data_IF_468959371340
#
_entry.id   IF_468959371340
#
_cell.length_a   1.000
_cell.length_b   1.000
_cell.length_c   1.000
_cell.angle_alpha   90.00
_cell.angle_beta   90.00
_cell.angle_gamma   90.00
#
_symmetry.space_group_name_H-M   'P 1'
#
loop_
_entity.id
_entity.type
_entity.pdbx_description
1 polymer ?
#
# COMPACT_ATOMS: atom_id res chain seq x y z
N UNK A 1 -1.78 -22.56 5.91
CA UNK A 1 -0.81 -21.08 6.45
C UNK A 1 0.62 -20.92 6.13
N UNK A 2 0.78 -19.56 5.08
CA UNK A 2 1.84 -19.30 4.73
C UNK A 2 2.40 -18.10 5.27
N UNK A 3 3.33 -18.02 5.99
CA UNK A 3 4.18 -16.83 6.07
C UNK A 3 5.18 -15.90 5.20
N UNK A 4 5.17 -14.61 4.65
CA UNK A 4 5.89 -13.95 4.14
C UNK A 4 6.96 -13.04 5.60
N UNK A 5 8.63 -13.60 4.75
CA UNK A 5 9.58 -12.90 5.71
C UNK A 5 9.82 -11.80 4.85
N UNK A 6 9.89 -10.84 5.15
CA UNK A 6 10.99 -9.13 5.01
C UNK A 6 12.08 -9.11 6.00
N UNK A 7 13.20 -9.12 5.41
CA UNK A 7 13.93 -7.76 6.39
C UNK A 7 13.61 -6.50 6.06
N UNK A 8 13.55 -5.59 7.19
CA UNK A 8 13.03 -4.30 6.80
C UNK A 8 14.35 -3.77 7.71
N UNK A 9 14.39 -2.38 6.67
CA UNK A 9 15.29 -1.32 6.75
C UNK A 9 14.38 -0.07 7.59
N UNK A 10 14.62 -0.55 8.70
CA UNK A 10 13.84 0.82 9.76
C UNK A 10 14.42 1.78 10.22
N UNK A 11 15.18 2.81 9.10
CA UNK A 11 16.17 3.74 9.33
C UNK A 11 15.58 4.81 9.52
N UNK A 12 15.29 5.90 10.13
CA UNK A 12 14.49 6.76 10.70
C UNK A 12 14.49 7.76 9.38
N UNK A 13 13.19 7.98 8.88
CA UNK A 13 12.88 9.15 8.06
C UNK A 13 13.14 10.31 8.45
N UNK A 14 13.87 10.91 7.15
CA UNK A 14 13.86 12.23 7.09
C UNK A 14 13.62 13.03 8.02
N UNK A 15 13.29 14.54 8.83
CA UNK A 15 12.40 15.25 9.33
C UNK A 15 11.57 15.70 8.23
N UNK A 16 10.41 15.70 8.99
CA UNK A 16 9.03 15.92 8.10
C UNK A 16 8.41 14.74 7.07
N UNK A 17 9.03 13.59 6.87
CA UNK A 17 9.43 12.46 6.36
C UNK A 17 8.77 11.58 7.31
N UNK A 18 7.64 10.57 6.58
CA UNK A 18 7.55 8.97 7.09
C UNK A 18 8.14 8.09 5.84
N UNK A 19 7.99 7.42 6.14
CA UNK A 19 8.95 5.74 5.19
C UNK A 19 7.73 5.19 4.51
N UNK A 20 6.82 4.69 3.40
CA UNK A 20 5.80 3.68 3.38
C UNK A 20 6.18 2.50 2.37
N UNK A 21 6.15 1.49 2.60
CA UNK A 21 6.03 0.42 1.53
C UNK A 21 4.48 -0.17 1.06
N UNK A 22 4.19 -0.54 -0.29
CA UNK A 22 2.18 -1.46 -0.49
C UNK A 22 3.44 -3.13 -0.62
N UNK A 23 2.30 -3.66 -0.02
CA UNK A 23 2.59 -5.05 -0.96
C UNK A 23 0.86 -5.31 -1.14
N UNK A 24 0.90 -5.94 -2.60
CA UNK A 24 -0.18 -6.89 -2.53
C UNK A 24 -0.61 -8.04 -2.29
N UNK A 25 -1.63 -8.29 -1.76
CA UNK A 25 -1.56 -9.73 -1.07
C UNK A 25 -2.91 -10.65 -1.57
N UNK A 26 -3.69 -9.53 -2.33
CA UNK A 26 -4.94 -10.15 -3.05
C UNK A 26 -4.62 -11.19 -3.96
N UNK A 27 -5.08 -12.74 -4.01
CA UNK A 27 -4.57 -13.61 -5.26
C UNK A 27 -5.18 -13.19 -6.10
N UNK A 28 -6.81 -12.80 -6.16
CA UNK A 28 -7.70 -12.77 -7.49
C UNK A 28 -7.63 -11.40 -7.90
N UNK A 29 -7.27 -10.58 -7.14
CA UNK A 29 -7.01 -8.86 -8.18
C UNK A 29 -5.97 -9.24 -9.06
N UNK A 30 -6.13 -8.63 -10.25
CA UNK A 30 -5.20 -8.00 -10.60
C UNK A 30 -3.92 -7.14 -10.41
N UNK A 31 -2.67 -6.62 -11.12
CA UNK A 31 -2.20 -5.83 -10.62
C UNK A 31 -2.82 -4.45 -10.10
N UNK A 32 -2.36 -3.95 -9.35
CA UNK A 32 -2.66 -2.56 -8.81
C UNK A 32 -1.78 -1.55 -9.17
N UNK A 33 -2.95 -0.14 -9.16
CA UNK A 33 -2.28 1.14 -9.00
C UNK A 33 -2.51 1.97 -7.65
N UNK A 34 -2.19 2.64 -7.31
CA UNK A 34 -2.18 3.38 -6.22
C UNK A 34 -1.85 4.60 -6.65
N UNK A 35 -2.63 5.58 -6.24
CA UNK A 35 -2.74 6.62 -5.82
C UNK A 35 -2.80 7.41 -3.80
N UNK A 36 -2.00 8.33 -3.93
CA UNK A 36 -1.65 8.23 -2.76
C UNK A 36 -1.89 9.98 -2.60
N UNK A 37 -3.03 10.84 -2.73
CA UNK A 37 -3.58 12.30 -2.79
C UNK A 37 -3.61 12.94 -1.60
N UNK A 38 -2.89 13.75 -1.59
CA UNK A 38 -2.69 15.13 -0.86
C UNK A 38 -3.54 16.36 -0.80
N UNK A 39 -4.50 17.05 -0.10
CA UNK A 39 -4.85 18.40 -0.44
C UNK A 39 -3.66 19.28 -0.64
N UNK A 40 -3.72 20.00 -2.03
CA UNK A 40 -2.77 20.47 -2.15
C UNK A 40 -1.31 20.76 -2.49
N UNK A 41 -0.95 18.84 -2.71
CA UNK A 41 0.09 18.59 -2.95
C UNK A 41 0.15 17.52 -4.74
N UNK A 42 1.21 17.63 -5.23
CA UNK A 42 0.90 16.08 -6.14
C UNK A 42 0.65 14.82 -5.70
N UNK A 43 -0.23 14.62 -6.20
CA UNK A 43 -0.19 12.69 -5.79
C UNK A 43 1.02 11.86 -6.17
N UNK A 44 1.61 10.52 -5.34
CA UNK A 44 2.45 10.06 -5.63
C UNK A 44 1.63 8.66 -5.84
N UNK A 45 1.95 7.93 -7.29
CA UNK A 45 1.47 7.22 -8.31
C UNK A 45 2.10 5.93 -7.66
N UNK A 46 1.79 4.50 -7.30
CA UNK A 46 2.68 3.59 -7.22
C UNK A 46 1.59 2.47 -8.42
N UNK A 47 2.44 2.60 -9.27
CA UNK A 47 1.92 2.02 -10.54
C UNK A 47 1.99 0.07 -10.81
N UNK A 48 1.04 -0.80 -11.48
CA UNK A 48 1.18 -2.08 -11.74
C UNK A 48 2.08 -3.04 -10.70
N UNK A 49 1.30 -2.95 -9.59
CA UNK A 49 2.23 -3.69 -8.42
C UNK A 49 1.89 -4.70 -8.52
N UNK A 50 2.70 -6.18 -9.02
CA UNK A 50 1.85 -7.38 -8.64
C UNK A 50 1.44 -8.33 -7.23
N UNK A 51 0.80 -8.85 -7.63
CA UNK A 51 0.42 -9.82 -6.38
C UNK A 51 1.36 -10.35 -6.00
N UNK A 52 1.96 -10.52 -5.04
CA UNK A 52 3.17 -10.60 -3.94
C UNK A 52 3.43 -12.10 -4.22
N UNK A 53 2.32 -13.16 -4.08
CA UNK A 53 2.06 -14.40 -4.89
C UNK A 53 2.85 -15.60 -3.81
N UNK A 54 3.14 -16.73 -4.35
CA UNK A 54 4.02 -18.21 -3.32
C UNK A 54 5.18 -17.61 -3.68
N UNK A 55 5.94 -16.90 -4.99
CA UNK A 55 7.24 -16.81 -5.29
C UNK A 55 7.19 -15.12 -4.98
N UNK A 56 7.45 -14.29 -4.24
CA UNK A 56 7.63 -12.99 -4.06
C UNK A 56 8.89 -12.53 -4.92
N UNK A 57 8.86 -11.43 -5.39
CA UNK A 57 9.49 -10.40 -6.43
C UNK A 57 10.87 -10.09 -5.82
N UNK A 58 11.53 -9.79 -5.89
CA UNK A 58 12.70 -9.54 -5.28
C UNK A 58 12.35 -7.84 -5.13
N UNK A 59 13.00 -7.57 -4.08
CA UNK A 59 13.32 -5.90 -3.29
C UNK A 59 11.94 -5.76 -3.00
N UNK A 60 10.79 -6.66 -2.15
CA UNK A 60 9.52 -6.35 -1.02
C UNK A 60 10.37 -5.36 -0.05
N UNK A 61 11.40 -5.19 0.24
CA UNK A 61 12.03 -4.39 1.59
C UNK A 61 11.98 -3.05 1.19
N UNK A 62 11.77 -2.43 -0.14
CA UNK A 62 12.23 -1.12 -0.06
C UNK A 62 11.28 -0.17 0.25
N UNK A 63 11.37 0.96 1.23
CA UNK A 63 10.51 1.87 1.79
C UNK A 63 10.71 2.77 0.45
N UNK A 64 9.77 3.71 0.42
CA UNK A 64 9.14 4.79 -0.20
C UNK A 64 9.39 6.24 1.03
N UNK A 65 9.77 7.41 0.69
CA UNK A 65 9.69 8.54 1.80
C UNK A 65 8.68 9.32 0.86
N UNK A 66 7.54 9.68 2.19
CA UNK A 66 6.73 10.68 1.74
C UNK A 66 6.74 11.51 2.95
N UNK A 67 6.11 12.85 2.39
CA UNK A 67 6.10 13.92 3.72
C UNK A 67 4.79 13.29 4.39
N UNK A 68 5.06 13.54 5.75
CA UNK A 68 4.01 13.44 6.84
C UNK A 68 2.36 14.29 6.71
N UNK A 69 1.72 13.54 6.82
CA UNK A 69 0.13 14.09 6.37
C UNK A 69 -1.19 13.42 6.36
N UNK A 70 -2.17 14.00 6.06
CA UNK A 70 -3.21 13.19 5.73
C UNK A 70 -3.16 13.13 4.24
N UNK A 71 -3.44 11.47 4.00
CA UNK A 71 -3.87 11.38 2.45
C UNK A 71 -4.94 10.10 2.42
N UNK A 72 -5.49 10.39 1.06
CA UNK A 72 -6.03 9.47 0.30
C UNK A 72 -5.84 8.63 -0.37
N UNK A 73 -5.62 7.38 0.08
CA UNK A 73 -5.38 6.28 -0.48
C UNK A 73 -6.55 5.86 -1.82
N UNK A 74 -6.37 6.05 -3.09
CA UNK A 74 -7.18 5.42 -3.96
C UNK A 74 -6.45 3.86 -4.49
N UNK A 75 -6.98 3.15 -4.07
CA UNK A 75 -6.57 1.73 -5.44
C UNK A 75 -7.41 1.50 -6.35
N UNK A 76 -6.79 1.18 -7.51
CA UNK A 76 -7.39 0.70 -8.99
C UNK A 76 -6.74 -0.52 -9.85
N UNK A 77 -7.59 -0.75 -9.95
CA UNK A 77 -7.17 -2.33 -11.39
C UNK A 77 -5.76 -1.75 -12.14
N UNK A 78 -4.64 -2.14 -12.50
CA UNK A 78 -3.55 -1.22 -13.34
C UNK A 78 -4.20 -0.68 -14.74
N UNK A 79 -3.84 0.20 -14.88
CA UNK A 79 -4.18 0.73 -16.10
C UNK A 79 -5.98 0.83 -15.95
N UNK A 80 -6.45 1.10 -15.35
CA UNK A 80 -7.57 1.19 -15.23
C UNK A 80 -8.26 2.57 -14.49
N UNK A 81 -9.66 3.21 -14.95
CA UNK A 81 -9.77 4.82 -14.30
C UNK A 81 -10.73 4.21 -12.88
N UNK A 82 -11.32 3.19 -13.15
CA UNK A 82 -12.78 2.91 -11.98
C UNK A 82 -11.40 2.88 -10.24
N UNK A 83 -11.65 3.92 -9.61
CA UNK A 83 -11.15 3.73 -8.42
C UNK A 83 -11.89 2.15 -7.38
N UNK A 84 -11.39 1.64 -7.26
CA UNK A 84 -12.53 0.28 -6.40
C UNK A 84 -12.33 0.37 -5.09
N UNK A 85 -10.80 1.22 -4.53
CA UNK A 85 -11.17 1.35 -3.07
C UNK A 85 -10.45 2.87 -2.41
N UNK A 86 -10.87 3.09 -1.65
CA UNK A 86 -10.52 4.50 -0.87
C UNK A 86 -10.52 4.36 0.77
N UNK A 87 -9.35 4.82 1.11
CA UNK A 87 -9.62 4.84 2.33
C UNK A 87 -8.47 6.46 2.56
N UNK A 88 -8.89 7.14 3.60
CA UNK A 88 -8.33 7.84 4.42
C UNK A 88 -6.56 7.15 5.27
N UNK A 89 -5.66 7.85 5.45
CA UNK A 89 -4.06 7.19 5.57
C UNK A 89 -3.64 8.78 6.26
N UNK A 90 -2.99 8.53 7.67
CA UNK A 90 -2.53 9.45 7.97
C UNK A 90 -0.96 9.08 8.71
N UNK A 91 -0.26 9.68 7.32
CA UNK A 91 1.38 9.78 8.36
C UNK A 91 1.86 10.36 8.93
N UNK A 92 2.52 10.01 9.76
CA UNK A 92 3.18 10.25 10.80
C UNK A 92 4.62 10.93 10.87
N UNK A 93 5.41 12.38 10.97
CA UNK A 93 7.26 12.36 10.84
C UNK A 93 7.63 11.15 11.20
N UNK A 94 8.45 10.34 10.93
CA UNK A 94 9.41 9.69 11.86
C UNK A 94 8.82 8.53 11.88
N UNK A 95 7.34 8.05 11.04
CA UNK A 95 6.99 6.59 11.40
C UNK A 95 7.08 6.09 9.92
N UNK A 96 6.98 4.34 9.44
CA UNK A 96 7.45 3.66 8.92
C UNK A 96 6.33 2.50 8.63
N UNK A 97 5.84 2.33 7.99
CA UNK A 97 4.30 2.05 7.51
C UNK A 97 4.38 0.90 6.24
N UNK A 98 3.56 -0.02 6.42
CA UNK A 98 3.49 -1.22 5.05
C UNK A 98 1.66 -1.20 4.86
N UNK A 99 1.73 -0.50 4.01
CA UNK A 99 0.03 -0.60 3.50
C UNK A 99 -0.05 -1.94 2.68
N UNK A 100 -0.98 -2.70 2.29
CA UNK A 100 -1.46 -3.75 1.84
C UNK A 100 -2.59 -4.17 1.78
N UNK A 101 -2.93 -4.48 0.25
CA UNK A 101 -3.83 -5.14 0.02
C UNK A 101 -4.50 -6.11 0.31
N UNK A 102 -5.51 -6.90 0.79
CA UNK A 102 -6.42 -7.88 1.64
C UNK A 102 -7.43 -8.27 0.88
N UNK A 103 -7.78 -9.97 1.31
CA UNK A 103 -9.35 -10.14 0.68
C UNK A 103 -9.23 -10.66 -0.45
N UNK A 104 -10.22 -11.09 -0.91
CA UNK A 104 -10.77 -11.46 -2.60
C UNK A 104 -11.25 -10.51 -3.37
N UNK A 105 -10.90 -10.14 -4.63
CA UNK A 105 -12.03 -9.70 -5.47
C UNK A 105 -13.50 -9.99 -5.70
N UNK A 106 -13.37 -11.39 -5.89
CA UNK A 106 -13.95 -11.97 -6.24
C UNK A 106 -15.53 -11.57 -4.92
N UNK A 107 -15.19 -11.32 -3.96
CA UNK A 107 -15.74 -11.42 -2.42
C UNK A 107 -16.47 -9.97 -2.28
N UNK A 108 -16.04 -8.97 -3.52
CA UNK A 108 -17.00 -7.43 -3.14
C UNK A 108 -15.83 -6.47 -2.98
N UNK A 109 -15.96 -5.55 -2.81
CA UNK A 109 -14.51 -4.66 -2.43
C UNK A 109 -15.10 -3.98 -0.72
N UNK A 110 -14.25 -3.66 0.33
CA UNK A 110 -15.01 -3.33 1.57
C UNK A 110 -16.19 -4.41 2.26
N UNK A 111 -16.20 -5.75 1.93
CA UNK A 111 -16.62 -6.78 2.68
C UNK A 111 -15.76 -7.54 3.72
N UNK A 112 -16.06 -8.37 4.71
CA UNK A 112 -15.32 -8.78 5.70
C UNK A 112 -14.01 -9.83 4.95
N UNK A 113 -14.73 -10.22 3.55
CA UNK A 113 -13.50 -11.23 3.10
C UNK A 113 -13.33 -10.58 1.92
N UNK A 114 -14.01 -9.44 1.35
CA UNK A 114 -13.53 -9.07 0.12
C UNK A 114 -12.10 -8.28 0.01
N UNK A 115 -11.88 -7.56 -1.27
CA UNK A 115 -10.56 -6.64 -1.42
C UNK A 115 -11.17 -5.70 -0.48
N UNK A 116 -9.33 -4.79 0.31
CA UNK A 116 -9.24 -4.05 1.05
C UNK A 116 -8.04 -4.04 1.18
N UNK A 117 -8.01 -2.70 2.19
CA UNK A 117 -6.36 -2.15 2.69
C UNK A 117 -5.84 -2.05 3.78
N UNK A 118 -4.84 -2.40 4.66
CA UNK A 118 -4.91 -2.04 5.58
C UNK A 118 -3.53 -1.48 6.13
N UNK A 119 -2.93 -1.71 7.37
CA UNK A 119 -1.91 -0.67 7.61
C UNK A 119 -0.59 -1.42 8.84
N UNK A 120 0.15 -1.98 8.61
CA UNK A 120 1.21 -2.18 9.72
C UNK A 120 1.92 -0.94 10.19
N UNK A 121 2.09 -0.75 11.05
CA UNK A 121 2.93 0.32 11.98
C UNK A 121 4.17 -0.57 12.60
N UNK A 122 5.51 -0.27 12.32
CA UNK A 122 6.92 -0.68 12.52
C UNK A 122 7.16 0.14 14.10
N UNK A 123 7.01 1.34 13.91
CA UNK A 123 7.76 2.09 15.13
C UNK A 123 6.85 3.25 15.96
#
# INVERSE_FOLDING_TARGET
MRALVLGDDLTAPAAGKAHIRFLHLSPDAPNVDIELARTGASSINLTNIPYVGPTPAANLNVFTPVDAGDYTVNVRAAGTSPVVLTAPLTFTAGKIYTIYARGLLANGVGTADGLGASVILHN
#
